data_IF_583630595274
#
_entry.id   IF_583630595274
#
_cell.length_a   1.000
_cell.length_b   1.000
_cell.length_c   1.000
_cell.angle_alpha   90.00
_cell.angle_beta   90.00
_cell.angle_gamma   90.00
#
_symmetry.space_group_name_H-M   'P 1'
#
loop_
_entity.id
_entity.type
_entity.pdbx_description
1 polymer ?
#
# COMPACT_ATOMS: atom_id res chain seq x y z
N UNK A 1 -11.15 7.11 3.18
CA UNK A 1 -10.08 7.02 2.16
C UNK A 1 -9.87 6.30 1.04
N UNK A 2 -10.23 4.82 0.60
CA UNK A 2 -9.85 3.96 -0.42
C UNK A 2 -11.15 4.20 -1.05
N UNK A 3 -12.20 4.07 -0.62
CA UNK A 3 -13.58 4.76 -0.75
C UNK A 3 -13.85 5.82 -1.67
N UNK A 4 -12.70 6.95 -1.38
CA UNK A 4 -13.02 8.40 -2.50
C UNK A 4 -11.84 7.90 -3.25
N UNK A 5 -10.45 6.87 -3.60
CA UNK A 5 -9.75 6.68 -4.33
C UNK A 5 -10.23 5.82 -5.24
N UNK A 6 -11.25 4.82 -4.81
CA UNK A 6 -12.04 4.18 -5.67
C UNK A 6 -13.29 4.66 -6.44
N UNK A 7 -14.25 5.87 -6.12
CA UNK A 7 -15.00 6.43 -6.21
C UNK A 7 -14.88 7.75 -7.26
N UNK A 8 -13.36 8.59 -7.07
CA UNK A 8 -13.11 9.33 -7.80
C UNK A 8 -12.43 8.74 -9.12
N UNK A 9 -12.95 8.49 -9.85
CA UNK A 9 -12.48 7.77 -11.16
C UNK A 9 -11.27 7.81 -11.54
N UNK A 10 -10.67 6.47 -11.29
CA UNK A 10 -9.07 7.23 -11.12
C UNK A 10 -8.67 7.07 -12.96
N UNK A 11 -7.79 8.06 -12.93
CA UNK A 11 -7.19 8.28 -14.40
C UNK A 11 -6.22 7.15 -14.84
N UNK A 12 -6.86 5.92 -14.54
CA UNK A 12 -5.99 4.64 -15.18
C UNK A 12 -5.37 4.99 -16.57
N UNK A 13 -4.30 4.51 -17.25
CA UNK A 13 -3.93 4.83 -18.35
C UNK A 13 -5.08 4.06 -19.19
N UNK A 14 -6.09 3.06 -19.32
CA UNK A 14 -7.11 2.84 -20.19
C UNK A 14 -7.79 3.96 -20.51
N UNK A 15 -8.67 4.47 -19.08
CA UNK A 15 -9.48 5.65 -19.02
C UNK A 15 -8.22 6.98 -19.84
N UNK A 16 -7.09 7.17 -19.56
CA UNK A 16 -6.29 8.28 -20.21
C UNK A 16 -6.36 7.86 -21.64
N UNK A 17 -5.50 6.25 -21.84
CA UNK A 17 -5.86 5.97 -23.65
C UNK A 17 -7.19 6.01 -24.47
N UNK A 18 -8.36 6.04 -23.67
CA UNK A 18 -9.67 5.72 -24.21
C UNK A 18 -9.84 7.34 -24.30
N UNK A 19 -9.33 8.59 -23.85
CA UNK A 19 -9.70 9.74 -24.04
C UNK A 19 -8.25 10.29 -25.09
N UNK A 20 -7.58 9.18 -25.62
CA UNK A 20 -6.52 9.61 -26.04
C UNK A 20 -5.64 10.87 -25.50
N UNK A 21 -5.58 10.94 -24.52
CA UNK A 21 -4.66 11.88 -23.61
C UNK A 21 -2.98 10.76 -23.41
N UNK A 22 -3.00 9.72 -23.65
CA UNK A 22 -1.87 9.01 -23.44
C UNK A 22 -1.71 7.59 -24.77
N UNK A 23 -0.78 7.36 -25.08
CA UNK A 23 -0.62 6.53 -26.18
C UNK A 23 -0.87 5.06 -25.97
N UNK A 24 -0.48 4.74 -24.78
CA UNK A 24 0.54 3.54 -23.76
C UNK A 24 -0.64 3.33 -22.52
N UNK A 25 -1.33 2.31 -22.69
CA UNK A 25 -2.32 1.58 -21.53
C UNK A 25 -1.68 0.62 -21.10
N UNK A 26 -0.43 0.33 -20.51
CA UNK A 26 0.41 -0.56 -19.98
C UNK A 26 0.66 0.08 -18.72
N UNK A 27 0.52 -0.70 -17.40
CA UNK A 27 0.57 -0.24 -15.92
C UNK A 27 1.90 0.30 -15.39
N UNK A 28 1.52 1.81 -15.07
CA UNK A 28 2.76 2.02 -14.82
C UNK A 28 4.45 1.78 -13.57
N UNK A 29 3.46 0.60 -12.93
CA UNK A 29 4.52 0.53 -12.20
C UNK A 29 4.80 -1.03 -12.54
N UNK A 30 4.63 -2.12 -13.29
CA UNK A 30 5.08 -2.93 -13.87
C UNK A 30 5.51 -3.35 -15.29
N UNK A 31 4.87 -2.20 -15.80
CA UNK A 31 5.29 -2.55 -17.44
C UNK A 31 4.25 -3.62 -18.41
N UNK A 32 3.91 -4.52 -17.34
CA UNK A 32 3.52 -5.94 -17.90
C UNK A 32 1.83 -6.26 -18.64
N UNK A 33 1.32 -5.05 -17.77
CA UNK A 33 -0.14 -5.20 -18.13
C UNK A 33 -0.75 -4.16 -18.06
N UNK A 34 -1.93 -3.70 -18.58
CA UNK A 34 -2.86 -2.77 -18.81
C UNK A 34 -3.25 -2.08 -17.45
N UNK A 35 -3.04 -1.25 -17.30
CA UNK A 35 -3.19 -0.44 -16.07
C UNK A 35 -5.09 -0.21 -15.71
N UNK A 36 -5.77 -1.09 -15.05
CA UNK A 36 -7.19 -0.95 -14.76
C UNK A 36 -6.79 -0.54 -13.10
N UNK A 37 -8.03 0.01 -12.58
CA UNK A 37 -8.28 -0.28 -11.11
C UNK A 37 -7.89 -1.76 -10.76
N UNK A 38 -8.67 -3.01 -11.02
CA UNK A 38 -8.76 -4.19 -10.49
C UNK A 38 -6.96 -4.48 -10.83
N UNK A 39 -6.22 -4.34 -12.09
CA UNK A 39 -5.00 -4.44 -12.08
C UNK A 39 -4.20 -3.01 -10.84
N UNK A 40 -3.97 -2.31 -10.68
CA UNK A 40 -3.43 -1.41 -10.03
C UNK A 40 -3.55 -2.25 -8.30
N UNK A 41 -4.74 -2.50 -8.03
CA UNK A 41 -4.63 -2.60 -6.70
C UNK A 41 -4.68 -4.45 -6.09
N UNK A 42 -4.90 -5.09 -7.37
CA UNK A 42 -5.26 -6.85 -7.00
C UNK A 42 -4.27 -7.47 -7.95
N UNK A 43 -3.98 -7.11 -9.21
CA UNK A 43 -3.60 -7.80 -10.91
C UNK A 43 -1.94 -7.70 -10.36
N UNK A 44 -1.47 -6.59 -10.09
CA UNK A 44 -0.23 -5.75 -10.43
C UNK A 44 0.71 -6.63 -9.17
N UNK A 45 1.92 -7.21 -10.08
CA UNK A 45 3.11 -7.57 -9.63
C UNK A 45 3.38 -6.59 -8.18
N UNK A 46 3.78 -5.52 -8.73
CA UNK A 46 4.56 -4.34 -7.82
C UNK A 46 3.66 -4.25 -6.67
N UNK A 47 2.24 -4.43 -6.89
CA UNK A 47 1.23 -4.43 -5.90
C UNK A 47 1.03 -5.76 -4.66
N UNK A 48 1.07 -6.78 -5.17
CA UNK A 48 1.44 -8.08 -4.46
C UNK A 48 2.71 -8.21 -4.01
N UNK A 49 4.06 -7.78 -4.32
CA UNK A 49 4.83 -7.56 -3.62
C UNK A 49 4.85 -6.71 -2.22
N UNK A 50 4.65 -5.39 -2.01
CA UNK A 50 4.09 -5.00 -1.78
C UNK A 50 3.04 -5.60 -0.27
N UNK A 51 2.30 -5.61 -0.67
CA UNK A 51 1.25 -6.79 -0.21
C UNK A 51 1.65 -8.34 0.70
N UNK A 52 2.47 -8.51 0.26
CA UNK A 52 3.21 -10.18 0.52
C UNK A 52 4.20 -9.46 1.91
N UNK A 53 5.22 -8.27 1.37
CA UNK A 53 5.87 -7.96 2.76
C UNK A 53 4.88 -7.45 3.78
N UNK A 54 4.02 -6.98 3.74
CA UNK A 54 3.31 -6.36 4.68
C UNK A 54 2.18 -7.01 5.55
N UNK A 55 1.88 -7.83 5.05
CA UNK A 55 1.31 -9.68 5.55
C UNK A 55 2.39 -10.02 6.46
N UNK A 56 3.51 -10.59 5.95
CA UNK A 56 4.46 -11.34 6.40
C UNK A 56 4.33 -10.53 7.61
N UNK A 57 4.87 -8.82 8.07
CA UNK A 57 4.90 -8.13 9.23
C UNK A 57 3.40 -8.40 9.77
N UNK A 58 2.51 -8.29 9.82
CA UNK A 58 1.38 -8.62 10.39
C UNK A 58 1.45 -10.64 11.10
N UNK A 59 1.88 -10.82 10.18
CA UNK A 59 2.02 -12.42 10.44
C UNK A 59 2.72 -12.51 11.48
N UNK A 60 4.05 -12.09 11.39
CA UNK A 60 5.04 -11.98 12.35
C UNK A 60 4.10 -11.39 13.66
N UNK A 61 4.31 -10.08 13.68
CA UNK A 61 3.63 -9.47 14.89
C UNK A 61 2.46 -10.18 15.78
N UNK A 62 1.68 -11.24 15.13
CA UNK A 62 0.42 -11.98 15.77
C UNK A 62 1.34 -12.75 16.09
N UNK A 63 2.29 -13.87 15.70
CA UNK A 63 3.12 -14.73 16.01
C UNK A 63 3.81 -13.98 17.22
N UNK A 64 4.13 -12.95 17.86
CA UNK A 64 4.63 -12.16 19.25
C UNK A 64 3.45 -11.68 19.95
N UNK A 65 2.29 -10.90 19.96
CA UNK A 65 2.29 -9.76 20.43
C UNK A 65 0.43 -9.82 20.07
N UNK A 66 -0.13 -10.30 19.37
CA UNK A 66 -1.41 -10.64 18.91
C UNK A 66 -2.41 -11.71 19.23
N UNK A 67 -3.29 -12.13 19.77
CA UNK A 67 -4.11 -13.18 19.73
C UNK A 67 -5.37 -13.15 18.87
N UNK A 68 -5.49 -11.90 18.47
CA UNK A 68 -6.90 -11.47 17.44
C UNK A 68 -6.91 -10.42 16.72
N UNK A 69 -6.98 -10.80 15.18
CA UNK A 69 -7.21 -9.42 14.22
C UNK A 69 -8.43 -8.70 14.68
N UNK A 70 -8.12 -7.52 14.99
CA UNK A 70 -9.18 -6.24 14.63
C UNK A 70 -9.15 -6.18 13.22
N UNK A 71 -10.77 -6.28 13.04
CA UNK A 71 -10.69 -6.26 11.73
C UNK A 71 -11.32 -4.55 11.19
N UNK A 72 -10.89 -3.71 11.86
CA UNK A 72 -10.45 -2.41 12.00
C UNK A 72 -8.72 -2.34 11.31
N UNK A 73 -8.01 -2.90 12.02
CA UNK A 73 -6.42 -2.48 12.11
C UNK A 73 -6.42 -3.10 10.61
N UNK A 74 -6.83 -4.55 9.91
CA UNK A 74 -7.03 -4.99 8.52
C UNK A 74 -6.99 -4.18 7.83
N UNK A 75 -8.81 -3.54 7.87
CA UNK A 75 -8.98 -2.04 7.21
C UNK A 75 -8.05 -1.14 6.91
N UNK A 76 -7.38 -0.69 8.29
CA UNK A 76 -6.24 0.41 8.42
C UNK A 76 -5.47 0.05 7.30
N UNK A 77 -5.00 -1.00 7.39
CA UNK A 77 -3.74 -1.39 6.87
C UNK A 77 -4.13 -1.41 5.39
N UNK A 78 -5.11 -1.82 4.81
CA UNK A 78 -5.36 -2.06 3.61
C UNK A 78 -5.84 -0.87 2.67
N UNK A 79 -6.17 0.30 3.71
CA UNK A 79 -6.46 1.42 3.13
C UNK A 79 -5.15 2.56 3.10
N UNK A 80 -3.98 1.64 3.70
CA UNK A 80 -2.96 2.22 3.98
C UNK A 80 -1.74 1.78 2.81
N UNK A 81 -2.03 0.74 2.11
CA UNK A 81 -1.52 -0.15 1.03
C UNK A 81 -1.94 0.59 -0.40
N UNK A 82 -3.27 0.84 -0.06
CA UNK A 82 -4.30 1.39 -1.28
C UNK A 82 -3.87 2.81 -1.72
N UNK A 83 -3.37 3.69 -0.53
CA UNK A 83 -3.11 4.83 -0.41
C UNK A 83 -1.71 4.65 -1.58
N UNK A 84 -0.89 4.65 -0.23
CA UNK A 84 0.78 4.14 -0.70
C UNK A 84 1.14 3.45 -2.84
N UNK A 85 0.22 2.80 -2.79
CA UNK A 85 0.17 2.34 -4.14
C UNK A 85 -0.24 3.84 -5.21
N UNK A 86 -1.40 4.12 -4.51
CA UNK A 86 -1.60 5.21 -5.50
C UNK A 86 -0.70 6.57 -5.71
N UNK A 87 0.15 6.34 -4.52
CA UNK A 87 0.82 7.74 -4.21
C UNK A 87 2.32 7.36 -5.11
N UNK A 88 2.46 6.46 -4.92
CA UNK A 88 3.89 5.50 -6.02
C UNK A 88 3.62 5.78 -7.58
N UNK A 89 2.17 5.43 -7.79
CA UNK A 89 1.44 5.97 -9.54
C UNK A 89 1.62 6.87 -10.05
N UNK A 90 1.04 8.19 -9.12
CA UNK A 90 1.40 9.42 -9.61
C UNK A 90 2.96 10.49 -9.46
N UNK A 91 3.59 9.66 -8.02
CA UNK A 91 5.02 10.27 -8.31
C UNK A 91 5.67 9.66 -9.38
N UNK A 92 5.95 8.68 -10.09
CA UNK A 92 6.05 8.02 -11.38
C UNK A 92 5.28 9.01 -12.35
N UNK A 93 4.78 9.15 -12.32
CA UNK A 93 3.64 10.35 -13.39
C UNK A 93 4.32 11.55 -13.70
N UNK A 94 4.53 12.14 -12.37
CA UNK A 94 5.13 13.35 -12.49
C UNK A 94 6.66 13.55 -12.09
N UNK A 95 7.40 12.77 -11.69
CA UNK A 95 9.15 12.29 -11.21
C UNK A 95 9.40 11.41 -12.29
N UNK A 96 9.02 10.79 -12.83
CA UNK A 96 9.57 9.41 -13.28
C UNK A 96 10.25 8.17 -12.15
N UNK A 97 10.05 8.51 -11.24
CA UNK A 97 10.50 7.66 -9.87
C UNK A 97 9.31 7.06 -9.50
N UNK A 98 10.11 5.81 -9.37
CA UNK A 98 9.39 4.02 -8.89
C UNK A 98 10.01 3.93 -7.49
N UNK A 99 9.77 3.72 -6.22
CA UNK A 99 10.26 3.67 -5.11
C UNK A 99 10.17 1.77 -5.52
N UNK A 100 11.63 1.31 -4.19
CA UNK A 100 11.13 -0.42 -4.51
C UNK A 100 10.27 -0.85 -3.73
N UNK A 101 9.32 -1.86 -4.22
CA UNK A 101 8.05 -2.56 -3.15
C UNK A 101 8.49 -2.51 -1.68
N UNK A 102 9.86 -2.52 -1.57
CA UNK A 102 10.53 -2.97 -0.37
C UNK A 102 10.12 -1.48 1.22
N UNK A 103 10.80 -0.68 0.36
CA UNK A 103 10.87 0.51 0.44
C UNK A 103 9.29 0.83 1.14
N UNK A 104 8.28 1.32 -0.27
CA UNK A 104 6.86 0.78 0.63
C UNK A 104 6.31 0.21 1.20
N UNK A 105 6.65 -1.17 1.15
CA UNK A 105 6.17 -1.88 2.24
C UNK A 105 6.57 -1.30 4.16
N UNK A 106 7.55 -1.00 3.83
CA UNK A 106 8.09 -0.29 4.85
C UNK A 106 7.17 0.91 5.42
N UNK A 107 7.21 1.67 4.28
CA UNK A 107 6.07 3.12 4.76
C UNK A 107 5.06 2.97 5.24
N UNK A 108 4.52 1.86 4.92
CA UNK A 108 3.03 1.42 4.91
C UNK A 108 2.89 0.94 6.84
N UNK A 109 4.42 0.02 6.93
CA UNK A 109 3.97 -0.16 8.33
C UNK A 109 4.69 0.81 9.15
N UNK A 110 5.16 1.90 8.99
CA UNK A 110 5.65 3.03 9.79
C UNK A 110 4.36 3.88 10.08
N UNK A 111 3.20 4.25 9.30
CA UNK A 111 2.22 4.79 9.24
C UNK A 111 1.25 4.32 9.94
N UNK A 112 0.79 2.64 9.98
CA UNK A 112 0.05 1.68 10.37
C UNK A 112 0.89 1.88 12.20
N UNK A 113 1.97 1.80 11.90
CA UNK A 113 2.84 1.82 13.92
C UNK A 113 2.45 3.19 14.24
N UNK A 114 2.75 4.36 13.18
CA UNK A 114 2.53 5.79 13.83
C UNK A 114 1.03 5.88 14.57
N UNK A 115 0.28 5.27 13.72
CA UNK A 115 -1.17 5.69 13.97
C UNK A 115 -1.81 4.65 15.06
N UNK A 116 -1.40 3.35 15.40
CA UNK A 116 -1.38 2.50 16.33
C UNK A 116 -0.62 3.18 17.49
N UNK A 117 0.27 3.56 17.36
CA UNK A 117 0.97 4.26 18.60
C UNK A 117 0.05 5.75 19.38
N UNK A 118 -0.84 6.33 18.33
CA UNK A 118 -1.35 7.40 18.66
C UNK A 118 -2.94 7.20 19.23
N UNK A 119 -3.27 5.97 19.38
CA UNK A 119 -4.74 5.28 19.46
C UNK A 119 -4.57 4.24 20.29
N UNK A 120 -3.24 4.11 21.00
CA UNK A 120 -2.79 3.14 22.11
C UNK A 120 -1.73 4.52 22.70
N UNK A 121 -2.51 5.20 23.82
CA UNK A 121 -1.98 5.72 25.02
C UNK A 121 -1.88 4.39 25.77
N UNK A 122 -1.22 3.27 25.56
CA UNK A 122 -1.06 2.54 26.52
C UNK A 122 0.41 1.67 27.05
N UNK A 123 0.75 1.31 28.07
CA UNK A 123 1.91 1.07 28.22
C UNK A 123 2.50 -0.14 27.73
N UNK A 124 3.21 0.12 26.91
CA UNK A 124 3.99 -1.12 26.04
C UNK A 124 5.47 -1.51 26.00
N UNK A 125 5.64 -1.63 27.35
CA UNK A 125 6.80 -2.46 27.53
C UNK A 125 7.73 -2.95 26.53
N UNK A 126 7.24 -3.20 25.81
CA UNK A 126 8.15 -4.10 24.55
C UNK A 126 8.03 -3.63 22.78
N UNK A 127 7.80 -2.33 23.07
CA UNK A 127 8.03 -1.78 21.77
C UNK A 127 9.55 -1.57 21.09
N UNK A 128 10.43 -1.37 22.45
CA UNK A 128 12.26 -1.81 21.86
C UNK A 128 12.73 -2.63 21.03
N UNK A 129 11.61 -3.71 21.64
CA UNK A 129 12.09 -4.85 21.14
C UNK A 129 11.76 -5.45 19.65
N UNK A 130 10.70 -4.39 19.12
CA UNK A 130 10.60 -5.02 17.95
C UNK A 130 11.23 -3.56 16.71
N UNK A 131 12.08 -2.55 17.38
CA UNK A 131 12.44 -1.54 16.16
C UNK A 131 14.69 -2.29 16.86
N UNK A 132 14.57 -2.72 17.29
CA UNK A 132 16.13 -3.17 17.42
C UNK A 132 16.39 -3.98 16.75
N UNK A 133 15.90 -4.48 15.54
CA UNK A 133 15.67 -5.84 14.35
C UNK A 133 15.17 -5.58 13.34
N UNK A 134 15.45 -4.32 13.18
CA UNK A 134 15.18 -3.95 11.94
C UNK A 134 16.18 -3.04 11.07
#
# INVERSE_FOLDING_TARGET
MAWLIRNVSLNTRENLCRFRICEFDLCCLCEMEQQTDAHLFGGCVYTRLVQARVKDWIDGARARCMKKRSSKLLLNVQNAIEYRIWNQRNQYRVLMKLDMPAIVARQVIDIVCDRVRLLLVLPIRDYDSFILYL
#
